data_IF_975920812900
#
_entry.id   IF_975920812900
#
_cell.length_a   1.000
_cell.length_b   1.000
_cell.length_c   1.000
_cell.angle_alpha   90.00
_cell.angle_beta   90.00
_cell.angle_gamma   90.00
#
_symmetry.space_group_name_H-M   'P 1'
#
loop_
_entity.id
_entity.type
_entity.pdbx_description
1 polymer ?
#
# COMPACT_ATOMS: atom_id res chain seq x y z
N UNK A 1 8.31 -7.17 3.27
CA UNK A 1 6.70 -6.39 3.40
C UNK A 1 6.17 -5.79 4.52
N UNK A 2 6.67 -4.55 4.78
CA UNK A 2 6.29 -3.57 5.94
C UNK A 2 4.31 -3.83 5.94
N UNK A 3 4.05 -3.52 4.91
CA UNK A 3 2.62 -3.66 4.72
C UNK A 3 1.89 -4.55 5.16
N UNK A 4 1.68 -5.57 4.78
CA UNK A 4 1.91 -7.14 5.18
C UNK A 4 1.51 -7.22 6.68
N UNK A 5 2.66 -7.03 7.41
CA UNK A 5 3.35 -7.30 8.90
C UNK A 5 2.16 -5.90 9.45
N UNK A 6 2.53 -4.75 9.20
CA UNK A 6 1.47 -3.58 9.81
C UNK A 6 -0.23 -4.38 9.96
N UNK A 7 -0.28 -5.15 8.89
CA UNK A 7 -1.82 -5.12 8.89
C UNK A 7 -2.74 -6.61 9.04
N UNK A 8 -1.43 -7.38 9.57
CA UNK A 8 -1.47 -8.37 10.26
C UNK A 8 -1.64 -8.26 11.62
N UNK A 9 -1.08 -7.66 12.03
CA UNK A 9 -0.64 -6.71 13.56
C UNK A 9 -1.73 -6.19 13.94
N UNK A 10 -2.51 -5.48 12.93
CA UNK A 10 -3.70 -4.49 13.10
C UNK A 10 -4.72 -6.02 13.03
N UNK A 11 -4.99 -6.91 12.56
CA UNK A 11 -5.83 -7.26 12.50
C UNK A 11 -5.83 -8.58 13.73
N UNK A 12 -4.83 -8.74 14.09
CA UNK A 12 -4.49 -9.10 15.36
C UNK A 12 -5.31 -8.92 16.93
N UNK A 13 -5.13 -7.45 16.79
CA UNK A 13 -5.40 -6.70 17.91
C UNK A 13 -6.53 -6.01 17.61
N UNK A 14 -7.52 -5.69 16.72
CA UNK A 14 -8.50 -5.09 16.58
C UNK A 14 -9.95 -6.33 16.39
N UNK A 15 -9.17 -7.55 15.29
CA UNK A 15 -9.80 -8.28 14.53
C UNK A 15 -10.06 -7.83 12.98
N UNK A 16 -10.46 -8.46 12.21
CA UNK A 16 -10.88 -8.28 10.68
C UNK A 16 -11.55 -7.38 10.55
N UNK A 17 -13.29 -7.88 11.14
CA UNK A 17 -14.24 -6.83 10.67
C UNK A 17 -13.75 -5.44 10.83
N UNK A 18 -13.27 -4.83 12.12
CA UNK A 18 -12.49 -3.91 12.58
C UNK A 18 -11.86 -3.15 11.76
N UNK A 19 -10.97 -3.53 11.14
CA UNK A 19 -9.65 -3.67 9.70
C UNK A 19 -10.64 -3.21 8.31
N UNK A 20 -11.68 -4.50 8.37
CA UNK A 20 -12.01 -4.17 6.99
C UNK A 20 -13.62 -3.17 6.55
N UNK A 21 -14.10 -2.73 8.24
CA UNK A 21 -14.72 -1.48 8.37
C UNK A 21 -14.48 -0.28 7.46
N UNK A 22 -15.80 0.56 6.78
CA UNK A 22 -15.02 1.35 6.49
C UNK A 22 -14.25 2.72 6.69
N UNK A 23 -14.56 2.62 8.42
CA UNK A 23 -13.29 3.53 9.24
C UNK A 23 -12.06 3.17 9.12
N UNK A 24 -12.04 2.05 9.22
CA UNK A 24 -10.79 1.26 9.34
C UNK A 24 -10.01 1.13 8.08
N UNK A 25 -11.12 1.17 6.27
CA UNK A 25 -10.21 1.18 5.41
C UNK A 25 -9.83 2.53 4.92
N UNK A 26 -10.72 3.92 5.71
CA UNK A 26 -10.39 5.19 5.51
C UNK A 26 -9.00 5.43 6.19
N UNK A 27 -8.68 5.39 7.65
CA UNK A 27 -7.46 5.07 8.13
C UNK A 27 -6.23 4.65 7.88
N UNK A 28 -6.56 3.79 6.96
CA UNK A 28 -5.51 2.72 6.31
C UNK A 28 -5.29 3.58 4.99
N UNK A 29 -6.18 3.99 4.55
CA UNK A 29 -6.28 4.71 2.55
C UNK A 29 -5.06 6.00 3.40
N UNK A 30 -4.89 6.61 4.24
CA UNK A 30 -4.17 7.76 4.51
C UNK A 30 -2.70 7.16 4.15
N UNK A 31 -2.47 6.33 4.92
CA UNK A 31 -1.55 5.55 5.16
C UNK A 31 -0.51 4.51 3.70
N UNK A 32 -1.48 4.40 3.53
CA UNK A 32 -1.30 3.35 1.79
C UNK A 32 -1.06 3.96 0.62
N UNK A 33 -1.24 5.34 0.87
CA UNK A 33 -1.35 6.53 -0.21
C UNK A 33 0.25 6.02 -1.36
N UNK A 34 0.19 6.17 -2.14
CA UNK A 34 1.28 5.62 -2.67
C UNK A 34 2.84 6.73 -2.95
N UNK A 35 3.05 7.93 -1.80
CA UNK A 35 3.93 8.51 -1.88
C UNK A 35 3.36 9.45 -3.53
N UNK A 36 4.42 10.08 -3.97
CA UNK A 36 4.33 11.12 -5.26
C UNK A 36 3.92 10.66 -6.56
N UNK A 37 3.58 9.26 -6.34
CA UNK A 37 2.95 8.57 -7.37
C UNK A 37 1.65 9.18 -7.59
N UNK A 38 0.95 9.59 -6.33
CA UNK A 38 -0.62 10.13 -6.60
C UNK A 38 -1.94 9.02 -7.13
N UNK A 39 -2.67 9.73 -7.42
CA UNK A 39 -3.41 8.94 -8.16
C UNK A 39 -3.79 8.17 -9.10
N UNK A 40 -3.03 9.01 -10.37
CA UNK A 40 -2.93 8.23 -11.42
C UNK A 40 -1.48 7.47 -11.51
N UNK A 41 -0.86 7.72 -10.84
CA UNK A 41 0.29 6.37 -10.56
C UNK A 41 -0.25 5.55 -9.57
N UNK A 42 -1.10 5.67 -8.84
CA UNK A 42 -2.05 4.50 -8.11
C UNK A 42 -2.81 3.43 -9.33
N UNK A 43 -3.48 4.35 -9.67
CA UNK A 43 -4.09 3.34 -11.03
C UNK A 43 -2.99 2.97 -12.21
N UNK A 44 -2.04 3.39 -12.48
CA UNK A 44 -1.34 2.73 -13.39
C UNK A 44 -0.34 1.74 -12.55
N UNK A 45 0.11 1.90 -11.43
CA UNK A 45 0.41 0.45 -10.78
C UNK A 45 -0.65 -0.44 -10.83
N UNK A 46 -1.80 -0.37 -10.07
CA UNK A 46 -2.57 -1.00 -10.36
C UNK A 46 -3.06 -1.75 -11.28
N UNK A 47 -3.25 -1.38 -12.53
CA UNK A 47 -3.20 -1.91 -13.50
C UNK A 47 -2.51 -2.52 -14.41
N UNK A 48 -0.64 -2.21 -13.95
CA UNK A 48 0.45 -3.81 -14.38
C UNK A 48 0.10 -4.76 -13.72
N UNK A 49 -0.45 -4.44 -11.94
CA UNK A 49 -0.13 -5.94 -11.09
C UNK A 49 -1.42 -6.27 -11.44
N UNK A 50 -2.26 -5.83 -11.39
CA UNK A 50 -3.77 -7.08 -12.09
C UNK A 50 -3.11 -7.92 -13.43
N UNK A 51 -2.43 -6.87 -14.56
CA UNK A 51 -1.66 -7.56 -15.78
C UNK A 51 -0.82 -8.84 -15.49
N UNK A 52 -0.18 -8.45 -14.62
CA UNK A 52 1.23 -9.34 -14.04
C UNK A 52 0.52 -10.60 -13.33
N UNK A 53 -0.40 -10.13 -12.24
CA UNK A 53 -0.85 -11.22 -11.19
C UNK A 53 -2.49 -11.23 -11.45
N UNK A 54 -3.11 -11.61 -12.52
CA UNK A 54 -4.88 -11.94 -12.88
C UNK A 54 -4.95 -13.01 -11.59
N UNK A 55 -5.92 -12.26 -11.05
CA UNK A 55 -6.37 -13.13 -9.58
C UNK A 55 -6.80 -14.71 -9.88
N UNK A 56 -7.46 -14.93 -10.90
CA UNK A 56 -7.32 -16.22 -11.14
C UNK A 56 -6.12 -17.75 -11.13
N UNK A 57 -5.29 -17.04 -11.33
CA UNK A 57 -3.71 -17.34 -10.89
C UNK A 57 -2.97 -17.31 -9.62
N UNK A 58 -3.81 -16.94 -8.48
CA UNK A 58 -3.36 -16.57 -7.25
C UNK A 58 -4.20 -17.40 -6.10
N UNK A 59 -2.92 -18.42 -5.61
CA UNK A 59 -3.70 -18.69 -4.39
C UNK A 59 -4.03 -18.11 -3.21
N UNK A 60 -5.11 -17.95 -3.18
CA UNK A 60 -5.94 -16.84 -2.18
C UNK A 60 -5.92 -17.41 -0.28
N UNK A 61 -5.53 -19.00 -0.32
CA UNK A 61 -4.90 -19.38 0.96
C UNK A 61 -4.14 -18.08 1.78
N UNK A 62 -2.73 -17.94 0.53
CA UNK A 62 -1.96 -17.44 0.66
C UNK A 62 -1.79 -15.51 1.25
N UNK A 63 -3.07 -15.39 0.71
CA UNK A 63 -3.21 -14.05 1.55
C UNK A 63 -4.47 -13.88 2.47
N UNK A 64 -4.73 -15.18 3.34
CA UNK A 64 -5.89 -14.54 4.01
C UNK A 64 -4.85 -13.96 5.48
N UNK A 65 -5.89 -13.58 5.81
CA UNK A 65 -7.70 -13.36 5.95
C UNK A 65 -8.14 -12.29 4.71
N UNK A 66 -7.44 -11.48 4.48
CA UNK A 66 -7.78 -10.38 3.45
C UNK A 66 -8.05 -11.23 2.28
N UNK A 67 -9.43 -10.41 1.34
CA UNK A 67 -9.63 -10.74 -0.25
C UNK A 67 -8.70 -10.05 -1.17
N UNK A 68 -8.36 -10.55 -2.59
CA UNK A 68 -7.57 -10.33 -3.56
C UNK A 68 -7.68 -8.83 -3.51
N UNK A 69 -8.75 -8.73 -3.30
CA UNK A 69 -8.91 -6.43 -3.97
C UNK A 69 -8.24 -6.32 -2.59
N UNK A 70 -8.45 -6.18 -1.18
CA UNK A 70 -7.86 -5.77 -0.16
C UNK A 70 -6.82 -6.18 -0.24
N UNK A 71 -6.00 -7.31 -0.45
CA UNK A 71 -4.58 -7.69 -0.81
C UNK A 71 -3.51 -6.96 -1.57
N UNK A 72 -4.57 -7.08 -2.94
CA UNK A 72 -4.01 -5.53 -3.92
C UNK A 72 -3.74 -4.12 -3.45
N UNK A 73 -4.64 -3.67 -2.51
CA UNK A 73 -4.74 -2.32 -2.62
C UNK A 73 -4.27 -1.57 -0.90
N UNK A 74 -3.89 -2.84 -0.19
CA UNK A 74 -3.72 -2.40 1.18
C UNK A 74 -1.90 -2.48 1.19
N UNK A 75 -1.73 -4.10 0.21
CA UNK A 75 -0.36 -4.28 0.29
C UNK A 75 0.15 -4.22 -1.09
N UNK A 76 -0.23 -5.12 -2.09
CA UNK A 76 0.70 -5.28 -3.22
C UNK A 76 0.71 -3.94 -4.00
N UNK A 77 0.12 -2.48 -4.08
CA UNK A 77 0.49 -1.52 -4.47
C UNK A 77 1.84 -0.93 -3.52
N UNK A 78 1.17 -0.68 -2.50
CA UNK A 78 1.55 0.16 -1.52
C UNK A 78 3.30 -0.11 -1.38
N UNK A 79 3.31 -1.68 -1.54
CA UNK A 79 4.83 -2.56 -1.30
C UNK A 79 5.70 -2.16 -2.51
N UNK A 80 5.19 -2.38 -3.86
CA UNK A 80 5.21 -1.78 -5.10
C UNK A 80 5.69 -0.18 -4.82
N UNK A 81 4.85 0.63 -4.98
CA UNK A 81 5.56 1.74 -4.25
C UNK A 81 6.63 2.04 -3.48
N UNK A 82 6.90 1.78 -2.71
CA UNK A 82 8.10 1.61 -1.30
C UNK A 82 9.38 1.12 -2.62
N UNK A 83 8.99 0.31 -2.99
CA UNK A 83 10.34 -0.47 -4.00
C UNK A 83 11.03 0.41 -5.04
N UNK A 84 9.73 1.10 -5.66
CA UNK A 84 10.42 1.84 -6.87
C UNK A 84 10.97 3.30 -6.39
N UNK A 85 10.04 3.24 -5.05
CA UNK A 85 10.83 4.57 -4.11
C UNK A 85 12.85 4.30 -3.54
N UNK A 86 12.24 3.40 -3.28
CA UNK A 86 13.46 2.32 -2.91
C UNK A 86 14.55 2.60 -4.36
N UNK A 87 14.73 2.12 -5.39
CA UNK A 87 15.10 1.88 -6.50
C UNK A 87 15.65 3.67 -7.15
N UNK A 88 14.85 4.73 -7.00
CA UNK A 88 14.64 5.66 -7.03
C UNK A 88 15.96 6.24 -6.34
N UNK A 89 15.79 6.17 -5.21
CA UNK A 89 16.47 6.80 -4.47
C UNK A 89 18.03 5.85 -4.15
N UNK A 90 18.32 4.39 -4.89
CA UNK A 90 19.34 3.98 -4.42
C UNK A 90 19.52 3.47 -2.96
N UNK A 91 17.96 3.37 -2.52
CA UNK A 91 18.03 2.65 -1.06
C UNK A 91 18.07 1.54 -1.09
N UNK A 92 19.19 0.61 0.15
CA UNK A 92 19.07 -0.56 0.25
C UNK A 92 18.38 -1.50 1.42
N UNK A 93 18.17 -2.31 1.71
CA UNK A 93 17.80 -3.09 2.67
C UNK A 93 16.51 -2.55 3.46
N UNK A 94 16.84 -2.92 5.06
CA UNK A 94 15.77 -2.48 5.89
C UNK A 94 15.72 -0.90 6.24
N UNK A 95 16.82 -0.21 6.49
CA UNK A 95 16.82 0.87 6.98
C UNK A 95 16.76 1.80 5.27
N UNK A 96 16.61 1.23 4.72
CA UNK A 96 16.53 2.08 2.85
C UNK A 96 14.93 2.01 3.19
N UNK A 97 14.33 0.60 3.49
CA UNK A 97 12.69 0.47 2.96
C UNK A 97 11.97 2.05 4.54
N UNK A 98 12.81 2.08 5.68
CA UNK A 98 12.64 2.61 6.19
C UNK A 98 12.47 4.34 6.01
N UNK A 99 13.19 4.84 4.95
CA UNK A 99 13.65 5.70 4.62
C UNK A 99 12.53 5.87 3.59
N UNK A 100 12.58 4.92 3.00
CA UNK A 100 11.24 5.09 1.19
C UNK A 100 10.39 5.33 2.41
N UNK A 101 9.69 4.74 3.63
CA UNK A 101 8.39 4.69 3.86
C UNK A 101 8.12 6.24 4.49
N UNK A 102 9.29 6.99 4.70
CA UNK A 102 9.13 8.01 5.00
C UNK A 102 8.92 9.36 3.75
N UNK A 103 9.69 8.59 3.22
CA UNK A 103 9.67 9.90 1.50
C UNK A 103 8.61 9.49 0.93
N UNK A 104 7.77 8.22 1.20
CA UNK A 104 6.42 7.80 0.44
C UNK A 104 5.54 9.10 1.57
N UNK A 105 5.63 8.98 3.13
CA UNK A 105 4.68 9.81 3.69
C UNK A 105 4.35 11.04 3.61
N UNK A 106 5.35 11.42 3.46
CA UNK A 106 5.83 13.06 3.46
C UNK A 106 5.32 13.50 2.06
N UNK A 107 5.28 12.72 0.88
CA UNK A 107 5.39 12.96 -0.58
C UNK A 107 3.52 13.23 -0.52
N UNK A 108 3.04 11.95 -0.36
CA UNK A 108 1.87 11.94 0.35
C UNK A 108 1.09 12.91 0.65
N UNK A 109 1.58 13.54 2.33
CA UNK A 109 0.86 14.45 2.39
C UNK A 109 1.40 16.45 1.74
N UNK A 110 2.01 15.90 1.03
CA UNK A 110 2.47 17.14 0.20
C UNK A 110 1.65 16.97 -0.89
N UNK A 111 1.32 16.12 -1.39
CA UNK A 111 0.58 16.36 -3.06
C UNK A 111 -1.19 16.69 -1.88
N UNK A 112 -1.46 15.93 -0.72
CA UNK A 112 -2.92 16.17 -0.83
C UNK A 112 -2.97 17.76 -0.16
N UNK A 113 -1.57 18.43 0.37
CA UNK A 113 -1.49 19.58 1.30
C UNK A 113 -1.41 20.80 -0.15
N UNK A 114 -0.82 20.27 -1.31
CA UNK A 114 -0.76 21.49 -2.38
C UNK A 114 -1.74 21.61 -3.82
N UNK A 115 -2.53 20.35 -3.57
CA UNK A 115 -3.38 20.20 -4.13
C UNK A 115 -4.32 19.66 -3.48
N UNK A 116 -5.30 20.17 -2.30
CA UNK A 116 -6.77 19.93 -2.04
C UNK A 116 -7.63 19.78 -3.17
N UNK A 117 -8.44 18.76 -3.58
CA UNK A 117 -9.35 18.67 -3.79
C UNK A 117 -9.54 19.93 -5.46
N UNK A 118 -8.86 19.75 -6.29
CA UNK A 118 -9.81 20.40 -7.19
C UNK A 118 -10.61 19.26 -8.21
#
# INVERSE_FOLDING_TARGET
CIFWRETLAAIEKKGYNAVSCIRGKFSDFEKTQLGYYGEIGSTTIHQILNNMFPSNHVDLALILPLTWHDFMQRILAPEVALHLIMEDRGLIGEDGAKVALVVMRESSTYGVAMFPDD
#
